data_IF_170242067457
#
_entry.id   IF_170242067457
#
_cell.length_a   1.000
_cell.length_b   1.000
_cell.length_c   1.000
_cell.angle_alpha   90.00
_cell.angle_beta   90.00
_cell.angle_gamma   90.00
#
_symmetry.space_group_name_H-M   'P 1'
#
loop_
_entity.id
_entity.type
_entity.pdbx_description
1 polymer ?
#
# COMPACT_ATOMS: atom_id res chain seq x y z
N UNK A 1 -27.30 3.26 33.79
CA UNK A 1 -28.61 2.36 33.05
C UNK A 1 -29.23 2.36 33.93
N UNK A 2 -30.73 3.52 33.93
CA UNK A 2 -32.25 3.46 34.42
C UNK A 2 -32.98 2.41 34.07
N UNK A 3 -33.63 1.88 35.07
CA UNK A 3 -34.63 0.64 35.21
C UNK A 3 -35.96 1.93 34.34
N UNK A 4 -36.27 1.07 32.93
CA UNK A 4 -37.16 2.30 32.27
C UNK A 4 -38.80 1.97 32.90
N UNK A 5 -39.03 0.90 33.82
CA UNK A 5 -40.13 0.16 34.72
C UNK A 5 -40.27 1.05 35.74
N UNK A 6 -39.58 1.30 36.29
CA UNK A 6 -39.88 1.32 38.15
C UNK A 6 -38.73 2.61 37.83
N UNK A 7 -37.60 3.38 37.55
CA UNK A 7 -36.94 4.84 37.14
C UNK A 7 -35.64 4.09 38.14
N UNK A 8 -35.76 3.03 38.67
CA UNK A 8 -34.70 3.09 39.36
C UNK A 8 -33.19 2.87 38.56
N UNK A 9 -32.45 3.93 39.79
CA UNK A 9 -30.66 3.64 38.82
C UNK A 9 -29.92 2.66 39.29
N UNK A 10 -30.11 1.92 40.35
CA UNK A 10 -29.43 0.44 40.32
C UNK A 10 -29.48 -0.68 39.99
N UNK A 11 -30.55 -0.48 38.84
CA UNK A 11 -30.55 -1.81 38.27
C UNK A 11 -31.37 -1.49 36.65
N UNK A 12 -31.44 -2.48 36.05
CA UNK A 12 -31.82 -2.40 34.84
C UNK A 12 -32.62 -3.47 34.38
N UNK A 13 -34.19 -3.07 33.41
CA UNK A 13 -35.52 -3.47 32.79
C UNK A 13 -35.47 -5.06 33.24
N UNK A 14 -34.12 -5.85 32.94
CA UNK A 14 -33.77 -7.13 32.52
C UNK A 14 -34.02 -7.80 34.39
N UNK A 15 -33.42 -7.37 34.72
CA UNK A 15 -33.20 -7.63 36.28
C UNK A 15 -34.18 -6.85 37.41
N UNK A 16 -35.40 -6.08 36.86
CA UNK A 16 -36.37 -5.52 37.59
C UNK A 16 -37.35 -6.79 38.24
N UNK A 17 -37.52 -6.77 39.52
CA UNK A 17 -38.11 -7.65 40.24
C UNK A 17 -39.79 -7.34 40.57
N UNK A 18 -40.30 -5.62 40.13
CA UNK A 18 -41.62 -6.02 40.51
C UNK A 18 -42.37 -6.59 39.12
N UNK A 19 -43.33 -6.66 39.87
CA UNK A 19 -44.98 -7.89 38.61
C UNK A 19 -45.07 -6.53 37.74
N UNK A 20 -45.27 -7.11 36.44
CA UNK A 20 -45.48 -6.59 35.43
C UNK A 20 -43.87 -6.38 34.75
N UNK A 21 -42.89 -6.70 35.31
CA UNK A 21 -41.46 -6.16 34.61
C UNK A 21 -41.36 -7.89 33.02
N UNK A 22 -42.08 -8.37 33.36
CA UNK A 22 -42.49 -9.71 32.39
C UNK A 22 -43.06 -9.07 31.11
N UNK A 23 -44.14 -8.44 31.22
CA UNK A 23 -45.02 -8.20 29.94
C UNK A 23 -44.60 -7.06 29.56
N UNK A 24 -43.56 -5.89 30.57
CA UNK A 24 -42.98 -4.97 30.11
C UNK A 24 -42.09 -5.15 28.69
N UNK A 25 -40.96 -6.46 29.14
CA UNK A 25 -40.31 -6.75 28.49
C UNK A 25 -40.53 -7.39 27.56
N UNK A 26 -42.22 -8.16 27.32
CA UNK A 26 -42.57 -8.87 26.07
C UNK A 26 -42.96 -7.58 25.09
N UNK A 27 -43.70 -6.75 25.47
CA UNK A 27 -44.60 -5.38 24.85
C UNK A 27 -42.97 -4.63 24.10
N UNK A 28 -41.98 -4.45 24.72
CA UNK A 28 -40.84 -3.70 24.16
C UNK A 28 -40.18 -4.66 23.41
N UNK A 29 -40.17 -6.01 23.02
CA UNK A 29 -39.97 -6.65 22.30
C UNK A 29 -40.53 -6.41 20.92
N UNK A 30 -42.00 -6.76 21.13
CA UNK A 30 -42.64 -6.28 20.01
C UNK A 30 -42.96 -5.20 19.63
N UNK A 31 -42.65 -3.83 19.97
CA UNK A 31 -42.59 -2.46 20.15
C UNK A 31 -41.24 -2.43 18.92
N UNK A 32 -40.00 -3.26 19.12
CA UNK A 32 -38.75 -3.12 18.25
C UNK A 32 -38.95 -3.81 17.48
N UNK A 33 -39.96 -4.79 16.92
CA UNK A 33 -40.11 -5.55 15.65
C UNK A 33 -40.77 -5.07 14.94
N UNK A 34 -41.71 -4.59 15.46
CA UNK A 34 -42.95 -3.46 14.55
C UNK A 34 -41.90 -2.13 13.96
N UNK A 35 -41.16 -1.61 14.78
CA UNK A 35 -39.66 -0.43 13.87
C UNK A 35 -39.15 -0.66 13.14
N UNK A 36 -38.83 -2.25 12.58
CA UNK A 36 -38.62 -2.41 11.17
C UNK A 36 -36.89 -2.06 11.62
N UNK A 37 -36.76 -3.17 12.36
CA UNK A 37 -35.18 -3.18 12.82
C UNK A 37 -34.04 -1.80 13.61
N UNK A 38 -33.67 -2.60 14.46
CA UNK A 38 -32.03 -2.46 15.29
C UNK A 38 -31.59 -3.62 15.42
N UNK A 39 -30.67 -3.86 14.38
CA UNK A 39 -29.68 -5.13 14.13
C UNK A 39 -29.15 -5.50 15.24
N UNK A 40 -29.21 -6.70 16.00
CA UNK A 40 -28.93 -6.94 17.41
C UNK A 40 -27.64 -6.25 18.00
N UNK A 41 -27.34 -5.27 18.63
CA UNK A 41 -26.14 -4.33 18.53
C UNK A 41 -24.78 -5.25 19.58
N UNK A 42 -25.32 -6.68 19.70
CA UNK A 42 -24.62 -7.66 20.08
C UNK A 42 -24.46 -8.91 19.40
N UNK A 43 -25.32 -8.97 18.15
CA UNK A 43 -24.27 -10.25 17.14
C UNK A 43 -23.32 -9.27 16.60
N UNK A 44 -21.70 -9.81 17.34
CA UNK A 44 -20.58 -10.29 16.98
C UNK A 44 -19.86 -9.10 17.88
N UNK A 45 -20.12 -8.28 18.91
CA UNK A 45 -19.52 -7.49 19.90
C UNK A 45 -19.31 -8.45 20.62
N UNK A 46 -18.12 -8.76 20.69
CA UNK A 46 -17.22 -9.70 22.20
C UNK A 46 -17.53 -8.96 23.59
N UNK A 47 -17.66 -9.32 24.83
CA UNK A 47 -18.60 -9.02 25.65
C UNK A 47 -16.87 -7.97 26.16
N UNK A 48 -17.01 -7.03 26.74
CA UNK A 48 -16.35 -6.02 27.58
C UNK A 48 -15.35 -7.15 28.54
N UNK A 49 -14.24 -6.94 28.67
CA UNK A 49 -13.18 -8.18 29.71
C UNK A 49 -13.13 -6.80 30.48
N UNK A 50 -13.95 -7.74 31.48
CA UNK A 50 -13.73 -7.64 33.06
C UNK A 50 -12.23 -8.89 33.40
N UNK A 51 -11.39 -7.98 33.82
CA UNK A 51 -9.72 -8.64 34.11
C UNK A 51 -8.98 -8.35 33.27
N UNK A 52 -7.68 -8.30 34.43
CA UNK A 52 -6.28 -8.00 33.93
C UNK A 52 -6.09 -8.85 32.51
N UNK A 53 -5.05 -8.04 31.55
CA UNK A 53 -4.63 -8.56 30.34
C UNK A 53 -3.43 -9.97 30.37
N UNK A 54 -4.63 -10.96 30.69
CA UNK A 54 -3.94 -12.65 31.05
C UNK A 54 -2.85 -12.48 29.59
N UNK A 55 -1.62 -12.56 30.27
CA UNK A 55 -0.13 -13.24 29.03
C UNK A 55 -0.58 -13.78 28.23
N UNK A 56 0.24 -13.49 27.36
CA UNK A 56 -0.60 -14.24 25.56
C UNK A 56 -0.43 -15.97 25.52
N UNK A 57 0.53 -16.91 26.68
CA UNK A 57 -0.07 -18.31 26.74
C UNK A 57 -1.52 -18.46 26.77
N UNK A 58 -2.43 -17.72 27.82
CA UNK A 58 -3.88 -18.03 28.42
C UNK A 58 -4.15 -17.78 26.80
N UNK A 59 -3.68 -16.79 25.96
CA UNK A 59 -4.78 -16.32 24.57
C UNK A 59 -4.90 -17.46 23.64
N UNK A 60 -3.39 -18.22 23.51
CA UNK A 60 -3.19 -19.02 22.93
C UNK A 60 -4.36 -20.48 23.06
N UNK A 61 -4.05 -20.59 24.35
CA UNK A 61 -4.77 -21.79 24.84
C UNK A 61 -6.46 -21.60 24.46
N UNK A 62 -7.05 -19.99 24.89
CA UNK A 62 -8.56 -19.84 25.08
C UNK A 62 -8.44 -20.00 22.82
N UNK A 63 -7.37 -19.95 22.31
CA UNK A 63 -7.66 -19.75 20.24
C UNK A 63 -7.74 -21.23 19.96
N UNK A 64 -7.25 -22.12 21.21
CA UNK A 64 -7.12 -23.15 20.85
C UNK A 64 -8.32 -24.67 21.26
N UNK A 65 -9.02 -23.81 21.89
CA UNK A 65 -10.33 -24.50 22.80
C UNK A 65 -11.36 -23.99 22.22
N UNK A 66 -11.12 -22.65 21.52
CA UNK A 66 -12.54 -22.14 21.25
C UNK A 66 -12.70 -22.49 19.12
N UNK A 67 -11.30 -22.39 19.01
CA UNK A 67 -11.73 -22.57 17.20
C UNK A 67 -11.25 -24.05 16.89
N UNK A 68 -10.13 -24.90 18.02
CA UNK A 68 -10.29 -26.74 17.72
C UNK A 68 -8.76 -26.46 17.71
N UNK A 69 -7.95 -27.89 17.50
CA UNK A 69 -6.54 -27.79 17.25
C UNK A 69 -6.51 -27.99 15.64
N UNK A 70 -8.00 -28.32 14.89
CA UNK A 70 -8.22 -28.65 13.70
C UNK A 70 -8.14 -27.24 12.74
N UNK A 71 -8.07 -26.38 13.44
CA UNK A 71 -8.28 -24.78 12.79
C UNK A 71 -6.99 -24.17 12.53
N UNK A 72 -5.79 -24.73 13.33
CA UNK A 72 -4.34 -24.15 13.68
C UNK A 72 -3.56 -25.01 12.48
N UNK A 73 -4.07 -26.45 12.35
CA UNK A 73 -3.73 -27.57 11.84
C UNK A 73 -4.12 -27.38 10.13
N UNK A 74 -5.84 -26.90 10.17
CA UNK A 74 -5.92 -26.63 9.02
C UNK A 74 -5.49 -24.67 7.93
N UNK A 75 -5.12 -24.26 9.04
CA UNK A 75 -4.42 -23.05 8.49
C UNK A 75 -2.77 -23.05 8.24
N UNK A 76 -2.41 -24.32 8.68
CA UNK A 76 -0.84 -24.59 8.76
C UNK A 76 -1.20 -25.68 7.07
N UNK A 77 -2.13 -26.93 6.93
CA UNK A 77 -2.17 -27.07 6.22
C UNK A 77 -2.47 -26.62 4.57
N UNK A 78 -3.05 -25.37 5.08
CA UNK A 78 -3.93 -24.21 3.81
C UNK A 78 -2.63 -24.00 3.32
N UNK A 79 -1.59 -23.31 4.63
CA UNK A 79 -0.39 -22.37 4.30
C UNK A 79 0.86 -23.10 3.68
N UNK A 80 1.04 -24.78 3.88
CA UNK A 80 1.96 -25.76 3.26
C UNK A 80 1.06 -25.59 1.73
N UNK A 81 0.13 -25.87 1.80
CA UNK A 81 -0.74 -26.19 0.16
C UNK A 81 -0.13 -24.75 -0.55
N UNK A 82 -0.41 -23.33 -0.26
CA UNK A 82 -0.17 -22.22 -0.74
C UNK A 82 1.04 -21.78 -0.79
N UNK A 83 2.24 -22.66 -0.11
CA UNK A 83 3.29 -23.02 -0.31
C UNK A 83 4.46 -24.17 -1.05
N UNK A 84 3.44 -25.12 -1.19
CA UNK A 84 3.56 -26.22 -2.09
C UNK A 84 4.21 -25.49 -3.74
N UNK A 85 5.18 -26.20 -4.42
CA UNK A 85 5.65 -26.38 -5.60
C UNK A 85 4.18 -26.90 -6.46
N UNK A 86 4.28 -25.83 -7.47
CA UNK A 86 3.34 -26.24 -8.65
C UNK A 86 4.40 -26.66 -9.77
N UNK A 87 3.78 -27.41 -10.71
CA UNK A 87 4.30 -27.43 -12.03
C UNK A 87 4.42 -26.25 -12.54
N UNK A 88 5.80 -26.11 -12.29
CA UNK A 88 6.65 -25.03 -12.88
C UNK A 88 6.47 -24.41 -14.33
N UNK A 89 6.78 -23.01 -14.81
CA UNK A 89 7.03 -23.09 -16.21
C UNK A 89 7.33 -24.27 -16.78
N UNK A 90 6.92 -24.57 -18.05
CA UNK A 90 7.51 -25.37 -18.87
C UNK A 90 8.59 -24.96 -19.27
N UNK A 91 10.23 -25.45 -19.16
CA UNK A 91 11.43 -24.82 -19.73
C UNK A 91 11.86 -26.05 -21.13
N UNK A 92 12.37 -25.06 -22.06
CA UNK A 92 13.19 -25.66 -23.27
C UNK A 92 14.30 -25.17 -23.39
N UNK A 93 15.24 -26.39 -24.02
CA UNK A 93 16.92 -25.68 -24.31
C UNK A 93 16.04 -24.33 -25.58
N UNK A 94 15.45 -24.61 -26.43
CA UNK A 94 15.33 -23.03 -27.49
C UNK A 94 14.70 -21.95 -26.33
N UNK A 95 13.82 -22.86 -25.61
CA UNK A 95 13.18 -21.59 -24.76
C UNK A 95 13.71 -20.61 -24.05
N UNK A 96 14.83 -21.07 -23.35
CA UNK A 96 16.25 -20.25 -22.85
C UNK A 96 16.84 -19.67 -23.93
N UNK A 97 17.23 -20.12 -24.24
CA UNK A 97 18.44 -19.21 -25.99
C UNK A 97 17.10 -17.59 -26.38
N UNK A 98 16.04 -18.34 -26.62
CA UNK A 98 15.06 -17.35 -27.30
C UNK A 98 14.75 -16.51 -26.24
N UNK A 99 14.36 -16.62 -25.01
CA UNK A 99 14.55 -15.69 -23.76
C UNK A 99 15.55 -14.72 -23.54
N UNK A 100 16.70 -15.49 -23.83
CA UNK A 100 17.49 -14.27 -23.74
C UNK A 100 17.77 -13.51 -25.24
N UNK A 101 17.36 -13.92 -26.18
CA UNK A 101 16.86 -13.02 -27.20
C UNK A 101 16.26 -11.87 -27.38
N UNK A 102 14.93 -12.20 -26.35
CA UNK A 102 13.73 -11.50 -26.20
C UNK A 102 14.27 -10.36 -24.91
N UNK A 103 15.21 -10.89 -24.07
CA UNK A 103 15.87 -10.11 -22.47
C UNK A 103 16.31 -8.97 -23.24
N UNK A 104 17.20 -8.80 -24.11
CA UNK A 104 17.88 -8.24 -24.79
C UNK A 104 17.08 -7.22 -25.64
N UNK A 105 16.01 -7.52 -26.68
CA UNK A 105 15.63 -6.96 -27.06
C UNK A 105 14.69 -5.55 -26.41
N UNK A 106 14.22 -6.35 -25.45
CA UNK A 106 13.09 -5.57 -24.96
C UNK A 106 13.61 -4.58 -23.63
N UNK A 107 14.72 -4.91 -23.72
CA UNK A 107 16.07 -3.89 -22.73
C UNK A 107 16.69 -4.03 -21.72
N UNK A 108 16.27 -5.73 -21.19
CA UNK A 108 16.48 -6.11 -19.73
C UNK A 108 17.89 -6.37 -19.44
N UNK A 109 18.62 -6.92 -20.39
CA UNK A 109 20.02 -6.75 -20.95
C UNK A 109 20.53 -6.42 -21.45
N UNK A 110 21.95 -5.94 -21.72
CA UNK A 110 22.85 -5.69 -22.49
C UNK A 110 22.72 -6.04 -24.07
N UNK A 111 23.25 -5.99 -24.89
CA UNK A 111 23.40 -6.30 -26.38
C UNK A 111 24.47 -7.11 -26.08
N UNK A 112 24.60 -8.12 -27.04
CA UNK A 112 25.29 -9.06 -26.83
C UNK A 112 27.21 -8.98 -26.87
N UNK A 113 27.59 -8.81 -25.61
CA UNK A 113 28.75 -8.57 -25.44
C UNK A 113 29.88 -8.89 -26.26
N UNK A 114 30.31 -8.45 -27.39
CA UNK A 114 31.56 -8.74 -28.20
C UNK A 114 32.88 -9.28 -27.70
N UNK A 115 33.09 -8.53 -26.79
CA UNK A 115 34.61 -8.78 -25.49
C UNK A 115 34.51 -9.02 -24.53
N UNK A 116 35.05 -10.33 -23.83
CA UNK A 116 35.07 -10.85 -22.24
C UNK A 116 35.32 -9.19 -21.45
N UNK A 117 34.42 -9.57 -19.94
CA UNK A 117 34.89 -8.18 -19.57
C UNK A 117 36.20 -8.38 -18.50
N UNK A 118 36.86 -9.77 -18.48
CA UNK A 118 38.08 -10.21 -18.30
C UNK A 118 39.45 -9.88 -18.98
N UNK A 119 39.32 -10.38 -20.16
CA UNK A 119 40.69 -10.11 -21.07
C UNK A 119 40.51 -9.13 -22.36
N UNK A 120 38.95 -8.88 -22.14
CA UNK A 120 38.78 -7.86 -23.55
C UNK A 120 38.36 -9.13 -24.82
N UNK A 121 39.23 -9.66 -24.72
CA UNK A 121 39.06 -10.83 -26.07
C UNK A 121 37.85 -11.16 -26.61
N UNK A 122 37.26 -12.04 -27.24
CA UNK A 122 36.06 -12.69 -28.14
C UNK A 122 35.42 -13.20 -27.33
N UNK A 123 33.90 -13.07 -27.37
CA UNK A 123 33.31 -13.96 -26.43
C UNK A 123 32.68 -14.61 -28.02
N UNK A 124 32.53 -16.35 -27.10
CA UNK A 124 31.32 -17.12 -28.09
C UNK A 124 30.11 -17.40 -28.24
N UNK A 125 29.56 -18.38 -28.60
CA UNK A 125 28.54 -18.66 -28.71
C UNK A 125 28.05 -18.83 -27.29
N UNK A 126 26.58 -18.70 -26.90
CA UNK A 126 26.00 -19.32 -25.91
C UNK A 126 25.83 -20.37 -25.62
N UNK A 127 26.04 -21.38 -24.57
CA UNK A 127 25.64 -22.71 -24.65
C UNK A 127 24.80 -22.65 -23.25
N UNK A 128 23.95 -23.70 -23.21
CA UNK A 128 23.07 -24.15 -22.40
C UNK A 128 23.92 -25.12 -21.43
N UNK A 129 23.69 -24.65 -20.26
CA UNK A 129 24.59 -25.94 -19.05
C UNK A 129 23.24 -26.15 -18.24
N UNK A 130 23.39 -27.10 -17.26
CA UNK A 130 22.96 -27.79 -16.17
C UNK A 130 21.76 -27.34 -15.57
N UNK A 131 20.42 -27.51 -15.31
CA UNK A 131 19.43 -26.68 -14.54
C UNK A 131 18.91 -25.76 -15.57
N UNK A 132 19.33 -25.47 -16.93
CA UNK A 132 18.50 -24.37 -18.05
C UNK A 132 19.29 -23.01 -17.90
N UNK A 133 20.77 -22.69 -17.08
CA UNK A 133 21.24 -21.67 -17.18
C UNK A 133 21.49 -21.03 -18.72
N UNK A 134 21.72 -20.30 -19.16
CA UNK A 134 22.70 -19.57 -20.46
C UNK A 134 23.74 -19.27 -19.79
N UNK A 135 24.53 -19.66 -20.58
CA UNK A 135 26.33 -19.38 -20.07
C UNK A 135 27.31 -18.92 -21.66
N UNK A 136 28.14 -17.79 -21.52
CA UNK A 136 28.44 -17.71 -22.65
C UNK A 136 30.73 -17.53 -22.44
N UNK A 137 31.14 -17.93 -22.91
CA UNK A 137 32.60 -18.61 -22.68
C UNK A 137 33.53 -17.37 -23.51
N UNK A 138 34.47 -17.03 -23.13
CA UNK A 138 35.47 -16.69 -23.72
C UNK A 138 36.10 -17.43 -24.60
N UNK A 139 36.48 -16.64 -25.80
CA UNK A 139 36.98 -17.53 -26.69
C UNK A 139 38.43 -17.53 -26.76
N UNK A 140 39.45 -16.66 -25.85
CA UNK A 140 40.71 -16.29 -25.51
C UNK A 140 41.46 -17.68 -24.86
N UNK A 141 42.06 -18.43 -25.63
CA UNK A 141 42.70 -19.56 -24.89
C UNK A 141 43.17 -19.34 -23.77
N UNK A 142 43.33 -17.96 -22.77
CA UNK A 142 44.35 -18.02 -21.71
C UNK A 142 43.09 -17.44 -21.03
N UNK A 143 42.30 -17.10 -21.60
CA UNK A 143 41.41 -16.37 -20.38
C UNK A 143 40.45 -17.57 -20.03
N UNK A 144 39.56 -18.23 -21.04
CA UNK A 144 38.16 -19.20 -21.22
C UNK A 144 37.16 -19.26 -20.40
N UNK A 145 37.13 -17.58 -19.51
CA UNK A 145 35.88 -17.18 -18.48
C UNK A 145 34.64 -17.87 -19.19
N UNK A 146 33.98 -18.61 -18.14
CA UNK A 146 32.58 -18.54 -18.39
C UNK A 146 31.78 -17.82 -17.40
N UNK A 147 30.77 -17.27 -18.19
CA UNK A 147 29.61 -16.46 -17.48
C UNK A 147 27.95 -16.60 -17.67
N UNK A 148 27.32 -16.81 -16.42
CA UNK A 148 26.14 -16.53 -17.04
C UNK A 148 25.51 -15.40 -17.07
N UNK A 149 24.77 -15.55 -18.54
CA UNK A 149 24.47 -14.23 -19.21
C UNK A 149 23.41 -13.49 -18.72
N UNK A 150 22.81 -14.04 -17.09
CA UNK A 150 21.91 -13.31 -16.53
C UNK A 150 23.00 -11.96 -15.51
N UNK A 151 24.28 -12.72 -15.08
CA UNK A 151 24.92 -11.81 -14.36
C UNK A 151 25.63 -10.33 -15.25
N UNK A 152 24.64 -10.06 -16.34
CA UNK A 152 24.92 -8.94 -17.55
C UNK A 152 23.43 -7.86 -16.69
N UNK A 153 22.51 -8.52 -16.13
CA UNK A 153 21.32 -7.12 -15.69
C UNK A 153 21.86 -7.07 -14.38
N UNK A 154 22.85 -5.63 -14.27
CA UNK A 154 23.11 -4.74 -13.28
C UNK A 154 22.43 -4.48 -12.25
N UNK A 155 20.86 -4.28 -12.83
CA UNK A 155 19.59 -3.87 -12.28
C UNK A 155 19.22 -4.77 -11.08
N UNK A 156 19.26 -6.23 -10.95
CA UNK A 156 19.13 -6.89 -10.84
C UNK A 156 20.09 -7.28 -9.24
N UNK A 157 20.19 -7.25 -8.24
CA UNK A 157 21.41 -7.42 -7.04
C UNK A 157 21.40 -8.69 -6.75
N UNK A 158 22.97 -8.92 -7.05
CA UNK A 158 23.69 -10.26 -7.35
C UNK A 158 22.85 -11.44 -7.80
N UNK A 159 23.04 -11.16 -9.28
CA UNK A 159 22.23 -12.59 -10.07
C UNK A 159 22.89 -14.00 -9.68
N UNK A 160 24.64 -13.18 -10.11
CA UNK A 160 25.47 -14.53 -10.05
C UNK A 160 25.39 -15.64 -8.74
N UNK A 161 24.05 -15.31 -8.15
CA UNK A 161 23.57 -16.49 -6.59
C UNK A 161 22.09 -16.72 -6.45
N UNK A 162 21.77 -16.50 -7.47
CA UNK A 162 20.28 -16.84 -7.93
C UNK A 162 19.87 -17.79 -9.02
N UNK A 163 19.12 -18.51 -8.60
CA UNK A 163 18.46 -19.98 -9.50
C UNK A 163 17.85 -19.54 -10.82
N UNK A 164 17.77 -17.99 -11.24
CA UNK A 164 16.66 -18.14 -12.54
C UNK A 164 17.22 -18.69 -13.76
N UNK A 165 16.52 -19.42 -14.38
CA UNK A 165 16.48 -19.54 -15.98
C UNK A 165 16.10 -17.71 -16.64
N UNK A 166 16.71 -17.84 -17.72
CA UNK A 166 16.57 -16.97 -18.86
C UNK A 166 14.82 -16.79 -18.91
N UNK A 167 14.56 -17.74 -19.18
CA UNK A 167 12.43 -18.38 -19.47
C UNK A 167 11.73 -17.51 -17.99
N UNK A 168 12.62 -18.07 -16.81
CA UNK A 168 11.89 -17.74 -15.18
C UNK A 168 11.95 -15.77 -15.29
N UNK A 169 12.96 -15.66 -15.56
CA UNK A 169 12.96 -14.23 -15.21
C UNK A 169 12.14 -13.21 -16.18
N UNK A 170 11.94 -13.74 -17.87
CA UNK A 170 11.35 -13.38 -18.63
C UNK A 170 9.95 -13.43 -18.22
N UNK A 171 9.25 -14.81 -18.03
CA UNK A 171 7.69 -14.90 -17.42
C UNK A 171 7.73 -14.25 -15.83
N UNK A 172 9.34 -13.50 -15.21
CA UNK A 172 8.56 -12.91 -13.89
C UNK A 172 8.28 -11.46 -14.24
N UNK A 173 9.04 -11.10 -15.20
CA UNK A 173 9.14 -9.60 -15.62
C UNK A 173 7.19 -9.23 -16.21
N UNK A 174 7.13 -10.01 -17.25
CA UNK A 174 5.81 -10.16 -17.64
C UNK A 174 4.49 -10.15 -16.63
N UNK A 175 5.00 -11.08 -15.65
CA UNK A 175 3.85 -10.99 -14.84
C UNK A 175 3.54 -10.19 -13.94
N UNK A 176 4.89 -10.10 -13.20
CA UNK A 176 4.92 -8.70 -12.53
C UNK A 176 4.48 -7.40 -13.36
N UNK A 177 4.15 -7.02 -14.41
CA UNK A 177 3.87 -5.79 -15.11
C UNK A 177 2.59 -5.95 -15.78
N UNK A 178 1.65 -6.94 -15.91
CA UNK A 178 0.40 -7.57 -16.54
C UNK A 178 -0.50 -6.51 -15.33
N UNK A 179 -0.38 -6.69 -14.21
CA UNK A 179 -1.62 -5.99 -13.23
C UNK A 179 -1.32 -4.46 -13.47
N UNK A 180 -2.35 -3.66 -14.13
CA UNK A 180 -2.16 -2.27 -14.26
C UNK A 180 -2.74 -1.61 -13.60
N UNK A 181 -2.07 -1.21 -11.93
CA UNK A 181 -2.35 -0.38 -10.98
C UNK A 181 -3.07 -1.53 -9.75
N UNK A 182 -3.53 -3.01 -10.45
CA UNK A 182 -4.49 -3.30 -9.28
C UNK A 182 -3.36 -4.86 -8.72
N UNK A 183 -2.76 -3.96 -7.30
CA UNK A 183 -2.17 -4.64 -6.82
C UNK A 183 -1.05 -5.69 -6.97
N UNK A 184 0.38 -5.82 -6.60
CA UNK A 184 2.02 -6.45 -6.81
C UNK A 184 1.34 -7.60 -6.91
N UNK A 185 1.82 -8.48 -7.34
CA UNK A 185 1.50 -9.72 -6.98
C UNK A 185 2.50 -10.24 -6.31
N UNK A 186 2.04 -11.19 -5.33
CA UNK A 186 2.61 -11.36 -3.74
C UNK A 186 3.53 -12.18 -4.36
N UNK A 187 4.90 -12.63 -3.69
CA UNK A 187 5.91 -13.44 -4.02
C UNK A 187 5.81 -14.79 -3.83
N UNK A 188 4.74 -15.34 -3.16
CA UNK A 188 4.27 -16.79 -3.50
C UNK A 188 3.23 -17.25 -4.46
N UNK A 189 2.60 -15.88 -4.70
CA UNK A 189 2.00 -16.21 -6.11
C UNK A 189 2.19 -16.17 -7.19
N UNK A 190 3.60 -15.28 -7.33
CA UNK A 190 4.87 -15.29 -8.61
C UNK A 190 5.87 -16.53 -8.59
N UNK A 191 6.24 -16.85 -7.33
CA UNK A 191 7.08 -18.25 -7.41
C UNK A 191 6.54 -19.36 -7.87
N UNK A 192 5.13 -19.50 -7.37
CA UNK A 192 4.40 -20.72 -7.75
C UNK A 192 4.03 -21.06 -9.60
N UNK A 193 3.97 -19.89 -9.76
CA UNK A 193 3.45 -19.71 -11.67
C UNK A 193 5.02 -20.42 -11.82
N UNK A 194 5.68 -19.27 -11.92
CA UNK A 194 7.20 -19.36 -12.20
C UNK A 194 7.92 -21.12 -11.90
N UNK A 195 7.43 -22.05 -10.82
CA UNK A 195 8.39 -23.48 -10.44
C UNK A 195 9.33 -22.69 -9.60
N UNK A 196 9.55 -21.38 -8.36
CA UNK A 196 10.31 -21.01 -7.73
C UNK A 196 10.29 -20.77 -6.58
N UNK A 197 11.14 -20.56 -5.80
CA UNK A 197 10.71 -20.18 -3.89
C UNK A 197 10.96 -18.66 -3.68
N UNK A 198 10.10 -18.48 -2.86
CA UNK A 198 9.88 -17.39 -1.98
C UNK A 198 11.13 -16.44 -2.01
N UNK A 199 11.85 -17.07 -1.53
CA UNK A 199 13.37 -15.89 -1.43
C UNK A 199 13.65 -15.32 -2.78
N UNK A 200 14.36 -15.73 -3.87
CA UNK A 200 14.49 -15.66 -4.82
C UNK A 200 12.97 -14.62 -5.70
N UNK A 201 11.95 -14.87 -5.30
CA UNK A 201 11.07 -14.12 -5.93
C UNK A 201 10.61 -12.50 -5.43
N UNK A 202 10.37 -12.68 -3.94
CA UNK A 202 10.68 -12.02 -3.01
C UNK A 202 12.03 -10.81 -3.75
N UNK A 203 13.43 -11.29 -3.67
CA UNK A 203 13.97 -10.08 -4.31
C UNK A 203 14.37 -9.45 -5.20
N UNK A 204 13.51 -10.49 -6.19
CA UNK A 204 13.20 -9.68 -7.70
C UNK A 204 12.32 -8.49 -7.47
N UNK A 205 11.07 -8.66 -6.76
CA UNK A 205 9.96 -7.59 -6.64
C UNK A 205 10.60 -6.63 -5.99
N UNK A 206 11.59 -6.79 -5.29
CA UNK A 206 11.88 -5.92 -4.43
C UNK A 206 12.90 -5.26 -5.22
N UNK A 207 13.59 -5.33 -5.87
CA UNK A 207 14.33 -5.07 -7.61
C UNK A 207 13.69 -4.04 -8.05
N UNK A 208 12.49 -4.48 -8.80
CA UNK A 208 11.78 -4.19 -9.90
C UNK A 208 11.03 -2.89 -9.29
N UNK A 209 10.55 -3.02 -7.78
CA UNK A 209 10.12 -2.22 -7.19
C UNK A 209 10.93 -0.97 -6.61
N UNK A 210 12.12 -0.85 -6.61
CA UNK A 210 13.14 0.03 -6.56
C UNK A 210 13.39 0.87 -7.56
N UNK A 211 13.44 0.35 -8.72
CA UNK A 211 13.60 0.68 -10.16
C UNK A 211 12.62 1.56 -10.35
N UNK A 212 11.11 1.18 -10.28
CA UNK A 212 9.86 2.13 -10.19
C UNK A 212 9.87 3.15 -9.41
N UNK A 213 10.62 3.31 -8.33
CA UNK A 213 10.22 3.95 -6.98
C UNK A 213 11.04 4.93 -7.59
N UNK A 214 12.15 4.55 -7.74
CA UNK A 214 13.12 6.18 -8.42
C UNK A 214 12.55 6.81 -9.67
N UNK A 215 12.21 5.77 -10.21
CA UNK A 215 11.78 6.22 -11.55
C UNK A 215 10.44 7.42 -11.40
N UNK A 216 10.00 6.59 -10.74
CA UNK A 216 8.56 7.24 -10.29
C UNK A 216 8.77 9.06 -9.29
N UNK A 217 9.90 8.50 -8.30
CA UNK A 217 9.98 9.64 -7.96
C UNK A 217 10.64 10.97 -8.66
N UNK A 218 11.29 10.75 -9.74
CA UNK A 218 12.08 11.63 -10.77
C UNK A 218 10.62 11.96 -11.56
N UNK A 219 9.94 11.25 -11.96
CA UNK A 219 8.89 11.75 -12.82
C UNK A 219 7.87 12.49 -12.08
N UNK A 220 7.50 12.52 -10.81
CA UNK A 220 6.88 13.02 -9.73
C UNK A 220 7.06 14.48 -9.78
N UNK A 221 8.69 14.57 -9.48
CA UNK A 221 9.01 16.16 -9.52
C UNK A 221 8.97 16.78 -10.60
N UNK A 222 8.38 16.21 -11.92
CA UNK A 222 8.85 16.89 -13.49
C UNK A 222 6.79 16.71 -13.48
N UNK A 223 6.37 15.74 -13.11
CA UNK A 223 4.92 15.92 -13.70
C UNK A 223 3.76 17.47 -12.86
N UNK A 224 3.59 17.87 -14.40
CA UNK A 224 2.53 19.49 -13.70
C UNK A 224 1.21 19.02 -14.24
N UNK A 225 -0.02 19.00 -13.70
CA UNK A 225 -0.95 18.95 -13.39
C UNK A 225 -1.74 20.08 -13.92
N UNK A 226 -2.40 19.79 -14.73
CA UNK A 226 -3.78 21.05 -15.59
C UNK A 226 -5.02 20.66 -16.01
N UNK A 227 -5.90 21.96 -16.57
CA UNK A 227 -7.10 22.05 -16.42
C UNK A 227 -8.25 21.40 -15.68
N UNK A 228 -8.24 20.04 -15.22
CA UNK A 228 -9.10 19.81 -13.92
C UNK A 228 -8.42 18.38 -13.05
N UNK A 229 -7.87 19.78 -12.12
CA UNK A 229 -7.38 18.57 -11.03
C UNK A 229 -8.49 18.22 -9.80
N UNK A 230 -8.55 17.13 -9.63
CA UNK A 230 -8.62 16.33 -8.13
C UNK A 230 -7.57 16.74 -6.81
N UNK A 231 -8.01 17.35 -5.40
CA UNK A 231 -6.74 17.39 -4.65
C UNK A 231 -7.56 16.93 -3.64
N UNK A 232 -6.65 15.65 -2.81
CA UNK A 232 -7.38 15.45 -1.73
C UNK A 232 -6.21 14.50 -0.50
N UNK A 233 -6.46 14.56 0.75
CA UNK A 233 -5.56 13.95 1.81
C UNK A 233 -6.25 12.40 2.36
N UNK A 234 -5.01 11.63 2.39
CA UNK A 234 -5.63 10.61 2.79
C UNK A 234 -4.56 9.59 4.12
N UNK A 235 -5.40 9.04 4.97
CA UNK A 235 -3.95 8.20 5.58
C UNK A 235 -4.45 6.45 5.46
N UNK A 236 -2.91 6.86 5.05
CA UNK A 236 -2.64 5.29 4.58
C UNK A 236 -2.15 4.38 5.58
N UNK A 237 -1.38 4.05 6.56
CA UNK A 237 -1.14 3.49 7.68
C UNK A 237 -1.32 4.25 8.80
N UNK A 238 -1.73 3.47 9.93
CA UNK A 238 -1.58 4.21 11.65
C UNK A 238 0.08 3.17 12.50
N UNK A 239 0.37 3.84 12.27
CA UNK A 239 1.99 3.39 13.51
C UNK A 239 1.53 3.40 15.28
N UNK A 240 1.67 2.69 15.66
CA UNK A 240 1.96 2.80 17.34
C UNK A 240 3.59 3.10 17.50
N UNK A 241 3.66 4.27 17.94
CA UNK A 241 5.07 5.17 18.52
C UNK A 241 4.94 4.48 19.56
N UNK A 242 6.18 3.88 20.36
CA UNK A 242 6.56 4.27 22.09
C UNK A 242 6.82 5.65 22.24
N UNK A 243 6.49 6.22 23.59
CA UNK A 243 7.12 7.56 24.24
C UNK A 243 8.63 7.07 24.15
N UNK A 244 9.22 6.32 24.42
CA UNK A 244 10.80 5.45 23.71
C UNK A 244 11.16 5.70 22.54
N UNK A 245 10.49 5.30 21.36
CA UNK A 245 11.32 5.74 19.90
C UNK A 245 12.09 6.31 19.97
N UNK A 246 13.26 5.96 19.11
CA UNK A 246 14.50 6.35 18.64
C UNK A 246 13.78 7.01 17.26
N UNK A 247 13.55 6.12 16.64
CA UNK A 247 13.52 6.58 15.38
C UNK A 247 12.39 7.91 14.98
N UNK A 248 11.93 8.15 16.13
CA UNK A 248 11.05 9.43 16.14
C UNK A 248 10.82 10.06 17.62
N UNK A 249 12.08 10.05 18.04
CA UNK A 249 12.24 10.88 19.26
C UNK A 249 12.07 12.88 19.09
N UNK A 250 12.23 13.15 17.93
CA UNK A 250 11.85 14.20 17.99
C UNK A 250 10.35 14.65 17.63
N UNK A 251 9.30 13.52 17.16
CA UNK A 251 8.14 13.83 17.04
C UNK A 251 7.59 13.99 18.35
N UNK A 252 8.19 13.25 19.41
CA UNK A 252 7.41 12.83 20.84
C UNK A 252 8.29 13.90 21.57
N UNK A 253 9.38 14.52 21.38
CA UNK A 253 9.85 16.01 22.00
C UNK A 253 8.85 17.15 21.82
N UNK A 254 8.37 16.90 20.52
CA UNK A 254 7.46 18.05 20.00
C UNK A 254 6.17 18.02 20.46
N UNK A 255 5.85 16.90 20.55
CA UNK A 255 4.38 16.50 21.25
C UNK A 255 4.66 17.06 22.54
N UNK A 256 5.22 16.52 23.39
CA UNK A 256 5.72 16.91 24.78
C UNK A 256 5.71 18.23 25.35
N UNK A 257 6.34 18.78 24.60
CA UNK A 257 6.63 20.35 24.46
C UNK A 257 5.48 21.07 24.67
N UNK A 258 4.41 20.98 23.26
CA UNK A 258 2.74 21.57 23.20
C UNK A 258 1.77 21.12 24.29
N UNK A 259 2.65 20.13 24.90
CA UNK A 259 1.44 19.44 25.93
C UNK A 259 2.47 18.97 26.93
N UNK A 260 3.09 20.05 27.74
CA UNK A 260 3.70 20.43 28.97
C UNK A 260 3.00 19.97 30.51
N UNK A 261 1.77 19.97 30.17
CA UNK A 261 0.82 19.72 31.58
C UNK A 261 -0.04 18.76 31.37
N UNK A 262 0.31 17.78 30.37
CA UNK A 262 -0.27 16.40 30.39
C UNK A 262 0.80 15.19 30.69
N UNK A 263 -0.02 14.44 31.07
CA UNK A 263 0.82 13.08 31.22
C UNK A 263 1.43 12.31 29.84
N UNK A 264 2.35 12.13 29.56
CA UNK A 264 2.74 11.36 28.58
C UNK A 264 2.29 9.87 28.30
N UNK A 265 1.56 9.72 27.10
CA UNK A 265 1.04 8.63 27.17
C UNK A 265 2.39 7.10 26.66
N UNK A 266 2.37 6.23 27.30
CA UNK A 266 3.16 4.95 26.62
C UNK A 266 3.09 4.42 25.54
N UNK A 267 2.36 5.01 24.47
CA UNK A 267 2.44 5.46 22.94
C UNK A 267 1.27 6.39 22.41
N UNK A 268 2.11 6.77 21.17
CA UNK A 268 1.25 7.26 20.51
C UNK A 268 1.07 6.87 19.16
N UNK A 269 -0.46 7.51 18.27
CA UNK A 269 -0.59 6.65 16.96
C UNK A 269 -0.07 8.07 16.06
N UNK A 270 0.55 7.61 14.90
CA UNK A 270 1.09 7.96 13.63
C UNK A 270 0.30 7.64 12.59
N UNK A 271 -0.04 8.46 12.04
CA UNK A 271 -0.97 8.21 10.96
C UNK A 271 -0.09 8.88 9.98
N UNK A 272 0.50 7.60 8.85
CA UNK A 272 0.93 7.86 7.69
C UNK A 272 0.12 8.51 6.70
N UNK A 273 0.43 9.92 6.35
CA UNK A 273 -0.49 10.66 5.42
C UNK A 273 0.12 10.93 4.55
N UNK A 274 -0.65 10.78 3.07
CA UNK A 274 -0.27 11.45 1.91
C UNK A 274 -1.21 12.23 1.45
N UNK A 275 -0.64 13.74 0.90
CA UNK A 275 -1.59 14.51 0.14
C UNK A 275 -1.46 14.47 -1.24
N UNK A 276 -2.46 14.22 -2.39
CA UNK A 276 -2.02 14.12 -3.62
C UNK A 276 -3.45 14.88 -4.39
N UNK A 277 -2.93 14.93 -5.61
CA UNK A 277 -3.26 15.71 -6.30
C UNK A 277 -3.38 14.24 -7.97
N UNK A 278 -5.03 14.58 -8.86
CA UNK A 278 -4.67 13.95 -10.01
C UNK A 278 -5.77 14.84 -10.87
N UNK A 279 -5.43 14.40 -12.23
CA UNK A 279 -5.74 15.06 -13.12
C UNK A 279 -6.97 14.02 -13.80
N UNK A 280 -8.28 14.70 -14.07
CA UNK A 280 -8.86 14.26 -14.49
C UNK A 280 -8.82 13.75 -16.44
N UNK A 281 -9.63 12.50 -16.71
CA UNK A 281 -9.25 12.03 -17.81
C UNK A 281 -8.14 11.46 -18.26
N UNK A 282 -6.98 11.65 -16.99
CA UNK A 282 -5.87 10.91 -17.05
C UNK A 282 -5.25 10.11 -16.19
N UNK A 283 -3.90 9.63 -16.52
CA UNK A 283 -3.55 8.36 -15.47
C UNK A 283 -2.62 9.75 -14.15
N UNK A 284 -2.69 10.90 -14.89
CA UNK A 284 -1.49 11.74 -14.15
C UNK A 284 -1.95 11.98 -12.48
N UNK A 285 -0.74 11.78 -12.03
CA UNK A 285 -0.75 12.29 -10.51
C UNK A 285 0.33 12.13 -9.60
N UNK A 286 0.38 13.24 -8.46
CA UNK A 286 1.31 13.43 -7.73
C UNK A 286 0.77 13.25 -6.55
N UNK A 287 1.70 12.26 -5.56
CA UNK A 287 1.70 12.26 -4.23
C UNK A 287 2.83 12.52 -3.34
N UNK A 288 2.68 13.20 -2.32
CA UNK A 288 3.54 13.81 -1.07
C UNK A 288 3.73 13.47 -0.17
N UNK A 289 4.21 12.92 0.68
CA UNK A 289 4.25 13.01 2.06
C UNK A 289 4.02 14.02 2.59
N UNK A 290 2.50 13.89 3.86
CA UNK A 290 1.89 14.89 4.67
C UNK A 290 3.23 15.05 5.59
N UNK A 291 3.39 16.11 6.41
CA UNK A 291 4.44 16.22 7.67
C UNK A 291 3.73 15.02 8.68
N UNK A 292 4.49 14.91 9.10
CA UNK A 292 4.50 13.69 10.24
C UNK A 292 3.76 14.02 11.62
N UNK A 293 2.63 13.52 12.53
CA UNK A 293 1.99 14.08 13.01
C UNK A 293 1.60 13.17 14.47
N UNK A 294 2.45 12.85 15.83
CA UNK A 294 1.82 12.52 16.41
C UNK A 294 0.78 12.48 17.48
N UNK A 295 -0.60 11.64 17.48
CA UNK A 295 -1.85 12.10 18.68
C UNK A 295 -1.49 10.69 19.87
N UNK A 296 -2.65 11.12 20.67
CA UNK A 296 -2.79 10.30 21.85
C UNK A 296 -3.34 9.22 21.75
N UNK A 297 -3.72 8.09 22.38
CA UNK A 297 -3.80 6.94 21.78
C UNK A 297 -5.68 7.36 21.88
N UNK A 298 -6.17 6.87 20.47
CA UNK A 298 -7.82 6.70 20.83
C UNK A 298 -8.37 8.36 19.76
N UNK A 299 -7.39 8.71 19.64
CA UNK A 299 -7.22 10.06 18.89
C UNK A 299 -7.54 10.09 17.22
N UNK A 300 -8.51 10.49 16.95
CA UNK A 300 -8.81 10.31 15.21
C UNK A 300 -7.53 11.30 14.22
N UNK A 301 -7.82 10.81 13.19
CA UNK A 301 -6.21 11.45 12.34
C UNK A 301 -6.38 12.89 11.90
N UNK A 302 -5.79 13.87 12.32
CA UNK A 302 -5.59 14.99 11.91
C UNK A 302 -6.33 15.79 10.63
N UNK A 303 -7.43 16.49 10.53
CA UNK A 303 -7.56 16.82 9.52
C UNK A 303 -6.27 17.83 8.70
N UNK A 304 -6.35 17.97 7.52
CA UNK A 304 -5.20 18.55 6.63
C UNK A 304 -5.23 19.93 6.84
N UNK A 305 -4.52 20.73 7.62
CA UNK A 305 -4.19 22.00 7.57
C UNK A 305 -3.44 22.67 6.19
N UNK A 306 -3.98 24.05 6.46
CA UNK A 306 -3.34 24.52 5.01
C UNK A 306 -1.65 24.92 5.36
N UNK A 307 -1.15 24.73 6.42
CA UNK A 307 0.10 24.42 6.54
C UNK A 307 0.42 23.44 6.46
N UNK A 308 -0.13 22.25 6.41
CA UNK A 308 -0.11 20.92 5.61
C UNK A 308 0.50 21.23 4.09
N UNK A 309 -0.63 21.69 3.44
CA UNK A 309 -0.47 21.68 2.13
C UNK A 309 0.55 22.67 1.50
N UNK A 310 0.52 23.58 2.02
CA UNK A 310 1.68 24.40 1.90
C UNK A 310 3.53 24.16 1.87
N UNK A 311 3.58 23.08 3.14
CA UNK A 311 5.13 22.45 3.08
C UNK A 311 5.54 21.75 2.54
N UNK A 312 4.16 21.26 1.79
CA UNK A 312 4.51 20.10 0.86
C UNK A 312 4.69 20.82 -0.45
N UNK A 313 4.42 22.05 -0.85
CA UNK A 313 4.84 22.48 -2.28
C UNK A 313 3.87 21.57 -3.28
N UNK A 314 2.96 20.82 -2.91
CA UNK A 314 1.91 19.98 -4.06
C UNK A 314 1.31 21.27 -5.24
N UNK A 315 0.80 21.89 -4.73
CA UNK A 315 -0.02 23.06 -5.70
C UNK A 315 1.08 23.95 -6.32
N UNK A 316 2.44 23.95 -6.13
CA UNK A 316 3.59 24.34 -7.52
C UNK A 316 3.53 23.07 -8.48
N UNK A 317 3.12 21.90 -8.20
CA UNK A 317 2.74 20.92 -9.98
C UNK A 317 2.06 21.01 -9.91
N UNK A 318 0.77 22.03 -9.82
CA UNK A 318 -0.85 22.49 -10.76
C UNK A 318 -0.44 23.76 -11.12
N UNK A 319 -0.79 23.88 -12.62
CA UNK A 319 -0.70 24.93 -13.60
C UNK A 319 -1.93 25.84 -12.48
N UNK A 320 -1.53 27.38 -12.43
CA UNK A 320 -2.24 28.08 -11.68
C UNK A 320 -3.34 28.31 -12.41
N UNK A 321 -3.91 27.86 -13.64
CA UNK A 321 -5.07 28.49 -14.68
C UNK A 321 -5.72 27.11 -14.25
N UNK A 322 -5.63 25.79 -13.75
CA UNK A 322 -6.15 24.62 -13.45
C UNK A 322 -7.40 25.03 -12.26
N UNK A 323 -8.57 24.43 -12.95
CA UNK A 323 -9.80 23.91 -11.82
C UNK A 323 -9.63 22.76 -10.71
N UNK A 324 -9.64 23.09 -9.51
CA UNK A 324 -9.16 21.98 -8.45
C UNK A 324 -10.24 21.74 -7.51
N UNK A 325 -10.72 20.27 -7.86
CA UNK A 325 -11.76 20.11 -6.71
C UNK A 325 -10.94 19.10 -5.74
N UNK A 326 -11.84 19.77 -4.64
CA UNK A 326 -11.53 19.57 -3.20
C UNK A 326 -12.76 19.24 -2.41
N UNK A 327 -12.84 18.07 -1.40
CA UNK A 327 -13.70 17.55 -0.31
C UNK A 327 -13.61 18.13 0.79
N UNK A 328 -14.67 19.51 0.48
CA UNK A 328 -15.31 19.97 1.80
C UNK A 328 -14.45 21.02 2.21
N UNK A 329 -12.44 20.48 2.17
CA UNK A 329 -11.55 21.42 3.08
C UNK A 329 -11.11 22.52 2.31
N UNK A 330 -11.18 23.65 3.23
CA UNK A 330 -11.27 25.29 2.90
C UNK A 330 -9.49 25.03 2.97
N UNK A 331 -8.68 24.08 3.49
CA UNK A 331 -7.41 24.40 3.27
C UNK A 331 -6.22 24.29 2.12
N UNK A 332 -6.96 23.26 0.98
CA UNK A 332 -6.63 23.69 -0.05
C UNK A 332 -6.50 25.03 -1.06
N UNK A 333 -7.79 25.60 -0.70
CA UNK A 333 -7.89 27.16 -1.20
C UNK A 333 -7.09 28.13 -1.04
N UNK A 334 -7.01 28.25 0.49
CA UNK A 334 -6.55 28.71 1.34
C UNK A 334 -4.85 28.67 1.15
N UNK A 335 -4.51 28.07 0.95
CA UNK A 335 -3.19 27.60 0.65
C UNK A 335 -2.93 27.85 -0.95
N UNK A 336 -3.84 27.83 -1.69
CA UNK A 336 -3.39 28.41 -3.31
C UNK A 336 -3.26 29.81 -3.17
N UNK A 337 -4.02 30.31 -2.28
CA UNK A 337 -4.16 32.36 -2.07
C UNK A 337 -3.08 32.44 -1.56
N UNK A 338 -2.35 31.88 -0.56
CA UNK A 338 -1.28 32.62 0.33
C UNK A 338 0.11 31.46 -0.91
N UNK A 339 0.19 30.87 -1.47
CA UNK A 339 0.73 31.08 -2.97
C UNK A 339 0.84 31.88 -4.18
N UNK A 340 -0.12 32.69 -4.26
CA UNK A 340 -0.38 33.69 -5.34
C UNK A 340 -0.74 32.98 -6.42
N UNK A 341 -1.16 31.64 -6.58
CA UNK A 341 -1.85 30.86 -7.59
C UNK A 341 -3.28 31.24 -7.46
N UNK A 342 -3.87 31.78 -9.28
CA UNK A 342 -5.51 31.96 -9.46
C UNK A 342 -5.75 30.73 -9.68
N UNK A 343 -6.24 29.76 -9.05
CA UNK A 343 -6.54 28.62 -8.90
C UNK A 343 -8.36 28.69 -9.15
N UNK A 344 -9.03 28.19 -9.45
CA UNK A 344 -10.26 28.04 -9.65
C UNK A 344 -11.01 26.65 -8.66
N UNK A 345 -11.38 26.75 -7.21
CA UNK A 345 -11.51 26.23 -6.14
C UNK A 345 -13.15 25.78 -6.53
N UNK A 346 -13.49 24.66 -7.01
CA UNK A 346 -14.98 23.89 -6.73
C UNK A 346 -14.83 22.90 -5.67
N UNK A 347 -15.42 23.23 -4.28
CA UNK A 347 -15.87 22.37 -3.25
C UNK A 347 -17.08 21.63 -3.38
N UNK A 348 -17.00 20.73 -3.20
CA UNK A 348 -18.21 19.56 -2.79
C UNK A 348 -18.34 19.53 -1.35
N UNK A 349 -19.09 19.29 -0.97
CA UNK A 349 -19.45 19.00 0.73
C UNK A 349 -20.11 17.23 0.66
N UNK A 350 -19.73 16.66 0.94
CA UNK A 350 -20.47 15.35 1.12
C UNK A 350 -21.38 15.23 1.74
N UNK A 351 -22.68 15.71 1.34
CA UNK A 351 -23.78 15.27 2.35
C UNK A 351 -24.83 13.94 1.55
N UNK A 352 -25.18 13.13 2.72
CA UNK A 352 -25.97 12.01 2.10
C UNK A 352 -25.78 10.85 0.88
N UNK A 353 -23.74 10.53 1.29
CA UNK A 353 -23.09 10.15 0.50
C UNK A 353 -23.17 10.46 -0.90
N UNK A 354 -23.29 11.68 -1.43
CA UNK A 354 -23.62 12.28 -2.75
C UNK A 354 -21.89 12.78 -2.93
N UNK A 355 -21.27 12.03 -3.46
CA UNK A 355 -19.79 12.28 -3.85
C UNK A 355 -19.46 13.43 -5.25
N UNK A 356 -20.80 14.00 -5.77
CA UNK A 356 -20.54 14.70 -6.93
C UNK A 356 -21.95 15.42 -7.15
N UNK A 357 -21.87 16.59 -7.59
CA UNK A 357 -22.81 17.99 -7.86
C UNK A 357 -22.73 18.14 -9.41
N UNK A 358 -23.45 18.24 -10.47
CA UNK A 358 -23.72 18.70 -11.29
C UNK A 358 -23.09 20.89 -11.17
N UNK A 359 -22.80 21.22 -11.76
CA UNK A 359 -22.34 22.13 -12.00
C UNK A 359 -23.57 23.31 -12.92
N UNK A 360 -24.31 24.10 -12.18
CA UNK A 360 -25.15 25.22 -13.02
C UNK A 360 -24.32 26.00 -14.41
N UNK A 361 -22.84 25.90 -13.69
CA UNK A 361 -22.29 26.89 -15.12
C UNK A 361 -20.89 26.63 -14.53
N UNK A 362 -19.65 26.14 -15.70
CA UNK A 362 -18.02 25.84 -15.56
C UNK A 362 -17.64 26.80 -15.37
N UNK A 363 -16.69 26.37 -14.12
CA UNK A 363 -16.06 27.46 -13.42
C UNK A 363 -15.02 28.58 -14.63
N UNK A 364 -14.63 27.74 -15.80
CA UNK A 364 -14.44 27.84 -16.98
C UNK A 364 -14.07 27.40 -18.31
N UNK A 365 -13.44 27.78 -19.67
CA UNK A 365 -13.99 26.74 -20.59
C UNK A 365 -12.81 25.40 -20.63
N UNK A 366 -13.46 24.62 -20.75
CA UNK A 366 -12.60 23.22 -20.61
C UNK A 366 -12.46 22.15 -19.71
N UNK A 367 -13.21 23.54 -18.22
CA UNK A 367 -13.70 22.61 -17.24
C UNK A 367 -15.19 21.61 -17.12
N UNK A 368 -14.59 20.56 -16.33
CA UNK A 368 -15.77 19.45 -16.37
C UNK A 368 -17.21 20.47 -15.43
N UNK A 369 -18.18 19.92 -16.43
CA UNK A 369 -19.43 20.09 -15.98
C UNK A 369 -19.92 19.76 -14.42
N UNK A 370 -19.27 18.17 -13.91
CA UNK A 370 -19.60 17.73 -12.50
C UNK A 370 -18.04 18.32 -11.16
N UNK A 371 -18.74 18.50 -10.51
CA UNK A 371 -17.79 18.88 -9.39
C UNK A 371 -17.83 17.04 -8.33
N UNK A 372 -16.35 16.88 -7.68
CA UNK A 372 -16.23 16.01 -6.93
C UNK A 372 -15.31 15.74 -6.52
N UNK A 373 -15.03 14.38 -6.06
CA UNK A 373 -13.38 14.26 -5.46
C UNK A 373 -13.42 12.12 -6.07
N UNK A 374 -14.61 11.98 -6.75
CA UNK A 374 -14.77 10.61 -6.99
C UNK A 374 -13.48 9.52 -7.58
N UNK A 375 -12.36 10.70 -8.75
CA UNK A 375 -11.28 9.56 -9.16
C UNK A 375 -9.94 9.94 -8.05
N UNK A 376 -9.69 10.68 -7.06
CA UNK A 376 -8.73 10.80 -6.33
C UNK A 376 -9.18 9.80 -5.42
N UNK A 377 -10.42 9.83 -5.16
CA UNK A 377 -11.25 8.54 -3.72
C UNK A 377 -10.57 7.10 -4.16
N UNK A 378 -10.84 7.06 -5.48
CA UNK A 378 -10.65 5.53 -5.85
C UNK A 378 -9.27 5.57 -5.87
N UNK A 379 -8.36 6.16 -6.17
CA UNK A 379 -7.32 6.14 -6.49
C UNK A 379 -6.61 5.83 -5.26
N UNK A 380 -7.04 6.60 -3.87
CA UNK A 380 -6.46 6.61 -2.66
C UNK A 380 -6.84 4.98 -2.62
N UNK A 381 -8.09 4.33 -2.61
CA UNK A 381 -8.35 2.50 -2.74
C UNK A 381 -7.37 1.90 -2.96
N UNK A 382 -6.93 2.20 -4.28
CA UNK A 382 -5.87 1.49 -5.06
C UNK A 382 -4.29 1.91 -4.37
N UNK A 383 -3.97 2.68 -3.84
CA UNK A 383 -2.97 3.04 -3.07
C UNK A 383 -2.75 2.41 -2.05
N UNK A 384 -4.79 2.35 -1.00
CA UNK A 384 -3.93 1.85 -0.08
C UNK A 384 -4.15 0.26 0.12
N UNK A 385 -4.21 -0.38 -1.09
CA UNK A 385 -4.59 -1.67 -1.75
C UNK A 385 -3.16 -2.13 -2.16
N UNK A 386 -2.37 -1.44 -2.85
CA UNK A 386 -0.83 -1.62 -3.17
C UNK A 386 -0.05 -2.17 -2.12
N UNK A 387 -0.07 -1.10 -0.83
CA UNK A 387 0.54 -1.55 0.36
C UNK A 387 0.49 -2.48 1.28
N UNK A 388 1.36 -3.62 1.03
CA UNK A 388 1.01 -4.92 1.96
C UNK A 388 0.02 -4.89 2.75
N UNK A 389 -0.35 -5.92 3.29
CA UNK A 389 -1.15 -5.64 4.96
C UNK A 389 -0.59 -5.39 6.00
N UNK A 390 0.38 -6.18 6.23
CA UNK A 390 0.82 -6.90 7.06
C UNK A 390 2.34 -5.78 7.30
N UNK A 391 2.21 -4.50 6.80
CA UNK A 391 3.01 -3.56 7.70
C UNK A 391 1.94 -2.52 8.43
N UNK A 392 1.41 -3.29 9.58
CA UNK A 392 0.88 -2.19 10.37
C UNK A 392 1.48 -3.36 11.51
N UNK A 393 2.82 -2.47 11.83
CA UNK A 393 3.51 -2.48 13.81
C UNK A 393 3.42 -3.80 14.58
N UNK A 394 3.01 -4.85 14.33
CA UNK A 394 2.75 -6.09 15.23
C UNK A 394 3.44 -7.43 14.76
N UNK A 395 4.47 -7.85 15.63
CA UNK A 395 4.70 -9.18 15.23
C UNK A 395 3.84 -9.62 16.52
N UNK A 396 3.53 -10.90 16.62
CA UNK A 396 2.95 -11.85 17.96
C UNK A 396 3.92 -12.10 19.01
N UNK A 397 5.14 -11.22 18.86
CA UNK A 397 5.98 -11.56 19.68
C UNK A 397 5.72 -10.15 21.05
N UNK A 398 5.16 -9.19 20.37
CA UNK A 398 5.03 -7.48 21.24
C UNK A 398 5.96 -6.54 20.85
N UNK A 399 6.95 -7.10 20.03
CA UNK A 399 7.92 -6.52 19.42
C UNK A 399 7.31 -5.39 18.86
N UNK A 400 7.54 -4.21 19.00
CA UNK A 400 7.10 -3.11 17.86
C UNK A 400 8.11 -3.03 16.60
N UNK A 401 7.93 -3.75 15.54
CA UNK A 401 8.83 -3.19 14.52
C UNK A 401 8.12 -1.55 13.95
N UNK A 402 8.73 -0.79 14.27
CA UNK A 402 8.62 0.40 13.42
C UNK A 402 9.25 0.36 12.33
N UNK A 403 7.51 0.23 11.72
CA UNK A 403 7.23 0.21 10.37
C UNK A 403 7.95 1.26 9.58
N UNK A 404 9.16 1.16 8.56
CA UNK A 404 9.91 1.93 8.44
C UNK A 404 8.89 2.82 7.22
N UNK A 405 8.58 4.25 7.42
CA UNK A 405 8.01 4.70 6.48
C UNK A 405 8.23 4.70 5.30
N UNK A 406 9.56 4.61 4.74
CA UNK A 406 10.58 4.88 3.71
C UNK A 406 9.94 3.74 2.49
N UNK A 407 9.64 2.71 3.26
CA UNK A 407 9.51 1.57 2.45
C UNK A 407 7.68 1.51 2.09
N UNK A 408 6.82 2.21 2.88
CA UNK A 408 5.67 2.17 2.03
C UNK A 408 5.49 3.40 1.38
N UNK A 409 6.51 4.10 1.46
CA UNK A 409 6.90 5.37 -0.10
C UNK A 409 7.05 4.72 -1.27
N UNK A 410 8.08 3.85 -0.76
CA UNK A 410 8.21 2.72 -2.08
C UNK A 410 7.07 1.86 -2.57
N UNK A 411 6.50 1.68 -1.76
CA UNK A 411 5.14 0.80 -3.02
C UNK A 411 4.35 2.40 -3.25
N UNK A 412 3.99 3.16 -2.85
CA UNK A 412 3.08 3.97 -3.50
C UNK A 412 4.15 4.77 -4.40
N UNK A 413 5.09 5.21 -4.52
CA UNK A 413 5.56 5.12 -6.15
C UNK A 413 5.62 4.35 -7.05
N UNK A 414 6.02 2.95 -6.93
CA UNK A 414 6.06 1.84 -7.33
C UNK A 414 4.26 2.05 -8.18
N UNK A 415 3.21 1.88 -7.17
CA UNK A 415 1.73 2.15 -7.65
C UNK A 415 1.63 3.31 -8.69
N UNK A 416 2.58 4.56 -8.04
CA UNK A 416 2.11 6.08 -8.93
C UNK A 416 2.91 5.41 -10.82
N UNK A 417 4.04 5.39 -10.41
CA UNK A 417 4.48 4.65 -11.75
C UNK A 417 3.76 3.81 -12.53
N UNK A 418 3.42 2.52 -12.29
CA UNK A 418 2.13 1.23 -13.01
C UNK A 418 1.42 2.55 -13.39
N UNK A 419 0.54 3.22 -12.89
CA UNK A 419 -0.32 4.14 -12.86
C UNK A 419 -0.30 5.34 -14.21
N UNK A 420 0.71 6.04 -13.90
CA UNK A 420 1.06 6.97 -14.79
C UNK A 420 1.60 6.26 -16.80
N UNK A 421 1.60 4.73 -16.37
CA UNK A 421 2.39 4.40 -17.44
C UNK A 421 1.29 3.56 -18.24
N UNK A 422 0.74 3.82 -19.46
CA UNK A 422 -0.11 2.40 -20.20
C UNK A 422 0.49 1.01 -20.45
N UNK A 423 1.79 0.86 -21.04
CA UNK A 423 2.49 -0.23 -21.05
C UNK A 423 3.87 0.22 -19.89
N UNK A 424 3.49 -0.95 -18.60
CA UNK A 424 5.00 -0.79 -17.57
C UNK A 424 5.31 -1.68 -17.63
N UNK A 425 5.27 -3.07 -18.62
CA UNK A 425 6.96 -3.38 -19.15
C UNK A 425 7.55 -2.81 -20.15
N UNK A 426 7.05 -1.85 -20.89
CA UNK A 426 7.99 -1.26 -21.63
C UNK A 426 8.82 0.02 -21.17
N UNK A 427 7.95 0.43 -20.11
CA UNK A 427 8.83 1.49 -19.33
C UNK A 427 9.66 1.18 -18.06
N UNK A 428 9.59 0.08 -17.79
CA UNK A 428 10.53 -0.56 -16.85
C UNK A 428 11.70 -1.22 -17.72
N UNK A 429 11.49 -1.16 -18.83
CA UNK A 429 13.44 -2.20 -19.53
C UNK A 429 14.06 -0.76 -20.01
N UNK A 430 13.40 0.67 -19.74
CA UNK A 430 14.05 1.64 -20.11
C UNK A 430 14.79 2.37 -19.35
N UNK A 431 14.65 1.66 -17.46
CA UNK A 431 15.29 1.98 -16.67
C UNK A 431 16.48 1.35 -16.42
#
# INVERSE_FOLDING_TARGET
MVCSLCGSKKHNLRTCTLPGAAQHRSMHRELLKLKGAVPNAQAGRKPRRLGAPTTGRFQAQRSLRYSGSGRAKLRKAVANKKRAKTVGLTQTSDGQLQAVKDLRRDGFLPAKPLKCMTCRGPVGQMQLRAKGHVWVRCIDTDCRVARNVLSEASWLPDVSRQPWTPMQLQAALRLSTAGFGKQASTPYALARSLGTTYKPTSRFLEAVRSLEAAASEKLNARTMLDKAVEVDGTCLRTLRVSRWSKTYANLVQEWQAKHAHQASPDYFLLHLRALGATQRGTQKCVFVPAPLRLVPAGSVPPPESCEDVLCTRLLKRIRSQATCYADGAMAWDRAAVRQGKRMAFVHVKHNKSIFTRALRSKPRKGASSLAGTQQIDRVWMHVKASIPKGMHNKKSDGCHREANADRIWKYIRQFQFRRMHTDVFTALSKL
#
